data_IF_662218314844
#
_entry.id   IF_662218314844
#
_cell.length_a   1.000
_cell.length_b   1.000
_cell.length_c   1.000
_cell.angle_alpha   90.00
_cell.angle_beta   90.00
_cell.angle_gamma   90.00
#
_symmetry.space_group_name_H-M   'P 1'
#
loop_
_entity.id
_entity.type
_entity.pdbx_description
1 polymer ?
#
# COMPACT_ATOMS: atom_id res chain seq x y z
N UNK A 1 4.91 -6.71 -3.21
CA UNK A 1 5.41 -5.16 -3.79
C UNK A 1 3.95 -3.95 -4.31
N UNK A 2 4.72 -3.18 -3.04
CA UNK A 2 3.48 -1.99 -3.07
C UNK A 2 4.13 -0.76 -3.79
N UNK A 3 3.22 0.06 -4.98
CA UNK A 3 4.44 0.82 -5.38
C UNK A 3 3.29 2.47 -5.29
N UNK A 4 3.81 3.57 -5.49
CA UNK A 4 2.96 4.56 -5.32
C UNK A 4 2.29 4.92 -6.76
N UNK A 5 1.37 5.66 -7.27
CA UNK A 5 1.57 6.43 -8.48
C UNK A 5 1.85 6.95 -9.12
N UNK A 6 3.29 7.56 -9.01
CA UNK A 6 4.58 7.80 -9.40
C UNK A 6 5.90 6.88 -10.30
N UNK A 7 5.57 5.95 -9.43
CA UNK A 7 6.40 4.61 -9.44
C UNK A 7 7.63 5.10 -8.99
N UNK A 8 7.95 6.48 -8.17
CA UNK A 8 8.86 6.77 -7.69
C UNK A 8 9.01 6.09 -6.31
N UNK A 9 8.63 5.33 -5.70
CA UNK A 9 8.51 4.72 -4.68
C UNK A 9 8.25 3.29 -4.69
N UNK A 10 8.76 2.24 -4.30
CA UNK A 10 8.39 0.83 -4.48
C UNK A 10 8.93 0.36 -2.86
N UNK A 11 7.70 -1.24 -2.35
CA UNK A 11 8.30 -1.55 -1.02
C UNK A 11 7.45 -2.95 -1.13
N UNK A 12 8.29 -3.73 -0.66
CA UNK A 12 8.11 -4.63 -0.30
C UNK A 12 7.63 -4.93 0.86
N UNK A 13 6.07 -5.08 1.04
CA UNK A 13 5.23 -5.24 2.46
C UNK A 13 4.13 -6.23 2.71
N UNK A 14 3.55 -6.32 3.54
CA UNK A 14 2.61 -7.42 3.87
C UNK A 14 1.38 -6.55 3.95
N UNK A 15 0.07 -6.60 3.15
CA UNK A 15 -1.12 -6.15 3.60
C UNK A 15 -1.39 -6.37 4.95
N UNK A 16 -2.10 -5.39 5.84
CA UNK A 16 -2.32 -5.54 6.95
C UNK A 16 -3.97 -5.31 7.47
N UNK A 17 -4.18 -4.09 6.57
CA UNK A 17 -5.33 -3.53 6.00
C UNK A 17 -5.97 -2.07 5.46
N UNK A 18 -7.47 -1.84 5.24
CA UNK A 18 -7.09 -0.48 5.01
C UNK A 18 -8.28 0.21 5.95
N UNK A 19 -7.97 0.79 6.86
CA UNK A 19 -8.12 1.84 8.00
C UNK A 19 -8.30 3.57 7.24
N UNK A 20 -10.33 3.80 6.86
CA UNK A 20 -10.18 4.89 6.80
C UNK A 20 -9.76 5.04 5.36
N UNK A 21 -8.82 5.93 4.64
CA UNK A 21 -8.11 6.02 3.29
C UNK A 21 -6.87 5.70 3.52
N UNK A 22 -6.27 5.09 4.12
CA UNK A 22 -5.10 4.60 4.54
C UNK A 22 -4.95 2.80 4.91
N UNK A 23 -3.89 2.71 3.73
CA UNK A 23 -3.48 1.30 3.20
C UNK A 23 -2.16 1.32 4.64
N UNK A 24 -2.50 0.37 5.71
CA UNK A 24 -1.21 -0.37 6.33
C UNK A 24 -0.84 -1.44 5.87
N UNK A 25 0.76 -1.21 5.91
CA UNK A 25 1.50 -2.09 5.79
C UNK A 25 2.68 -2.28 6.45
N UNK A 26 3.17 -3.72 6.60
CA UNK A 26 4.20 -4.12 6.80
C UNK A 26 5.25 -4.23 5.96
N UNK A 27 6.44 -3.52 6.37
CA UNK A 27 7.75 -3.63 5.64
C UNK A 27 8.45 -4.71 5.88
N UNK A 28 9.03 -5.84 4.64
CA UNK A 28 9.87 -6.79 5.35
C UNK A 28 11.29 -6.21 6.64
N UNK A 29 11.26 -5.13 6.48
CA UNK A 29 12.49 -4.62 7.58
C UNK A 29 11.93 -4.75 8.87
N UNK A 30 10.95 -5.06 9.18
CA UNK A 30 9.70 -4.72 10.55
C UNK A 30 9.22 -3.42 11.02
N UNK A 31 9.06 -2.52 9.97
CA UNK A 31 8.50 -1.09 10.04
C UNK A 31 6.72 -1.44 9.68
N UNK A 32 6.26 -0.79 10.08
CA UNK A 32 4.66 -0.47 9.68
C UNK A 32 4.62 0.72 9.49
N UNK A 33 3.87 1.06 8.20
CA UNK A 33 3.58 2.41 7.51
C UNK A 33 2.24 2.44 7.06
N UNK A 34 1.59 3.56 7.33
CA UNK A 34 0.00 3.80 6.66
C UNK A 34 0.62 4.68 5.43
N UNK A 35 0.10 4.43 4.30
CA UNK A 35 0.23 4.93 2.92
C UNK A 35 -1.62 5.45 2.74
N UNK A 36 -1.69 6.51 2.03
CA UNK A 36 -2.94 7.30 1.41
C UNK A 36 -3.38 5.80 0.57
N UNK A 37 -4.22 5.70 0.25
CA UNK A 37 -5.07 4.84 -0.91
C UNK A 37 -4.70 5.60 -2.41
N UNK A 38 -5.39 6.87 -2.30
CA UNK A 38 -5.10 7.66 -3.63
C UNK A 38 -3.58 8.05 -3.91
N UNK A 39 -2.63 7.47 -3.30
CA UNK A 39 -1.17 8.02 -3.93
C UNK A 39 -0.68 6.43 -3.85
N UNK A 40 -1.44 5.42 -4.07
CA UNK A 40 -1.10 3.65 -4.86
C UNK A 40 -1.64 3.75 -5.95
N UNK A 41 -0.40 3.27 -6.75
CA UNK A 41 -0.78 3.02 -8.31
C UNK A 41 -2.15 1.95 -8.25
N UNK A 42 -2.31 2.21 -9.52
CA UNK A 42 -4.21 1.55 -9.97
C UNK A 42 -4.15 -0.10 -9.91
N UNK A 43 -3.02 -0.72 -9.75
CA UNK A 43 -3.03 -2.37 -9.60
C UNK A 43 -3.43 -2.38 -7.84
N UNK A 44 -2.71 -1.95 -7.02
CA UNK A 44 -2.50 -1.87 -5.81
C UNK A 44 -3.92 -1.27 -5.29
N UNK A 45 -4.86 -0.45 -5.87
CA UNK A 45 -5.95 0.18 -5.08
C UNK A 45 -7.15 -0.86 -5.83
N UNK A 46 -6.87 -1.41 -7.50
CA UNK A 46 -7.40 -2.37 -7.79
C UNK A 46 -7.80 -3.45 -6.47
N UNK A 47 -6.26 -4.26 -6.57
CA UNK A 47 -6.18 -5.24 -5.02
C UNK A 47 -6.68 -5.06 -4.33
N UNK A 48 -6.91 -4.29 -3.55
CA UNK A 48 -7.61 -3.45 -2.24
C UNK A 48 -9.32 -3.59 -2.66
N UNK A 49 -9.78 -3.17 -3.61
CA UNK A 49 -10.93 -2.69 -4.00
C UNK A 49 -11.67 -4.14 -4.30
N UNK A 50 -11.07 -5.51 -4.38
CA UNK A 50 -11.39 -6.93 -4.31
C UNK A 50 -11.65 -7.30 -3.47
N UNK A 51 -10.97 -7.11 -2.40
CA UNK A 51 -10.92 -7.68 -1.14
C UNK A 51 -12.32 -7.22 -0.46
#
# INVERSE_FOLDING_TARGET
>A
VWTDKTGSFEVEAQFLGLVGDKVHLHKANGVKIAVPLDKLDAKNVEFIKSL
#
